data_IF_418903500737
#
_entry.id   IF_418903500737
#
_cell.length_a   1.000
_cell.length_b   1.000
_cell.length_c   1.000
_cell.angle_alpha   90.00
_cell.angle_beta   90.00
_cell.angle_gamma   90.00
#
_symmetry.space_group_name_H-M   'P 1'
#
loop_
_entity.id
_entity.type
_entity.pdbx_description
1 polymer ?
#
# COMPACT_ATOMS: atom_id res chain seq x y z
N UNK A 1 43.85 54.40 -138.07
CA UNK A 1 42.55 53.57 -139.10
C UNK A 1 42.25 52.20 -138.68
N UNK A 2 41.50 51.80 -137.29
CA UNK A 2 41.24 51.19 -135.88
C UNK A 2 39.59 50.99 -136.77
N UNK A 3 39.34 49.45 -136.84
CA UNK A 3 37.80 48.77 -136.96
C UNK A 3 38.08 47.48 -137.76
N UNK A 4 39.09 47.72 -138.94
CA UNK A 4 39.15 46.41 -140.04
C UNK A 4 39.81 44.65 -139.63
N UNK A 5 40.18 45.33 -138.43
CA UNK A 5 41.29 43.92 -137.83
C UNK A 5 40.16 42.91 -136.86
N UNK A 6 39.09 43.72 -136.11
CA UNK A 6 38.15 42.65 -135.67
C UNK A 6 36.82 42.07 -136.23
N UNK A 7 36.47 42.46 -137.56
CA UNK A 7 35.49 41.79 -138.19
C UNK A 7 36.12 39.99 -138.75
N UNK A 8 37.45 40.26 -138.82
CA UNK A 8 38.25 38.44 -139.43
C UNK A 8 37.95 37.49 -138.22
N UNK A 9 38.38 37.74 -136.83
CA UNK A 9 38.07 37.12 -135.70
C UNK A 9 36.91 36.79 -135.53
N UNK A 10 35.94 37.48 -135.53
CA UNK A 10 34.59 37.14 -135.51
C UNK A 10 34.08 36.14 -136.23
N UNK A 11 34.38 36.38 -137.37
CA UNK A 11 33.52 35.78 -138.54
C UNK A 11 34.51 34.56 -138.49
N UNK A 12 35.80 34.27 -137.85
CA UNK A 12 36.53 32.80 -137.86
C UNK A 12 35.98 32.24 -136.86
N UNK A 13 35.44 32.54 -134.99
CA UNK A 13 34.98 32.23 -133.97
C UNK A 13 33.59 31.77 -134.06
N UNK A 14 32.80 32.27 -134.77
CA UNK A 14 31.12 32.40 -135.13
C UNK A 14 31.43 31.39 -136.49
N UNK A 15 32.30 31.27 -136.82
CA UNK A 15 32.17 29.62 -138.22
C UNK A 15 32.81 28.28 -137.37
N UNK A 16 33.30 28.73 -136.43
CA UNK A 16 34.27 27.69 -135.37
C UNK A 16 33.30 26.82 -134.54
N UNK A 17 32.43 28.02 -133.86
CA UNK A 17 31.55 27.75 -133.23
C UNK A 17 30.31 26.86 -133.83
N UNK A 18 29.33 27.15 -135.35
CA UNK A 18 28.59 27.19 -135.82
C UNK A 18 29.31 25.98 -135.92
N UNK A 19 29.99 25.51 -136.93
CA UNK A 19 31.32 24.56 -137.02
C UNK A 19 31.31 23.17 -135.93
N UNK A 20 31.19 23.42 -134.76
CA UNK A 20 31.40 22.56 -133.91
C UNK A 20 30.31 22.10 -132.93
N UNK A 21 29.06 23.39 -133.46
CA UNK A 21 27.74 23.10 -133.10
C UNK A 21 27.12 21.90 -133.67
N UNK A 22 27.03 22.24 -135.29
CA UNK A 22 26.70 21.50 -136.43
C UNK A 22 27.54 19.95 -136.03
N UNK A 23 28.67 19.73 -135.76
CA UNK A 23 29.29 18.47 -135.62
C UNK A 23 28.47 17.95 -134.32
N UNK A 24 28.33 18.74 -133.13
CA UNK A 24 27.81 18.18 -132.70
C UNK A 24 26.05 17.63 -132.47
N UNK A 25 25.58 18.55 -133.54
CA UNK A 25 24.04 18.06 -133.85
C UNK A 25 24.10 16.79 -134.65
N UNK A 26 24.93 16.49 -135.69
CA UNK A 26 25.32 15.51 -136.60
C UNK A 26 25.87 14.21 -135.58
N UNK A 27 26.71 14.37 -134.60
CA UNK A 27 26.91 13.60 -133.12
C UNK A 27 26.01 13.34 -132.74
N UNK A 28 24.48 14.13 -132.00
CA UNK A 28 23.25 13.27 -131.66
C UNK A 28 22.75 12.97 -132.64
N UNK A 29 22.40 13.48 -133.48
CA UNK A 29 21.24 13.19 -134.36
C UNK A 29 21.88 11.33 -134.88
N UNK A 30 23.28 10.71 -135.02
CA UNK A 30 23.63 9.35 -135.32
C UNK A 30 23.47 9.00 -133.71
N UNK A 31 23.52 9.60 -132.87
CA UNK A 31 23.28 8.66 -131.53
C UNK A 31 21.67 8.47 -131.42
N UNK A 32 21.17 9.00 -132.12
CA UNK A 32 19.62 8.65 -131.93
C UNK A 32 19.16 7.40 -133.25
N UNK A 33 19.85 8.06 -134.40
CA UNK A 33 19.46 6.83 -135.18
C UNK A 33 20.03 5.17 -134.75
N UNK A 34 21.30 5.74 -133.93
CA UNK A 34 22.24 4.32 -133.78
C UNK A 34 21.45 3.42 -132.70
N UNK A 35 20.62 4.44 -131.85
CA UNK A 35 19.92 4.04 -130.54
C UNK A 35 18.57 3.58 -131.02
N UNK A 36 17.90 3.97 -131.84
CA UNK A 36 16.83 3.77 -132.34
C UNK A 36 16.44 1.95 -133.08
N UNK A 37 17.77 2.15 -133.97
CA UNK A 37 17.49 1.00 -134.67
C UNK A 37 18.49 -0.25 -133.21
N UNK A 38 19.14 0.16 -132.49
CA UNK A 38 19.67 -0.69 -131.32
C UNK A 38 18.09 -1.18 -130.57
N UNK A 39 16.92 -0.16 -130.51
CA UNK A 39 15.87 -0.10 -129.80
C UNK A 39 14.47 -0.91 -130.59
N UNK A 40 14.57 -0.94 -131.91
CA UNK A 40 14.22 -2.47 -133.27
C UNK A 40 14.73 -3.71 -132.70
N UNK A 41 15.84 -3.93 -132.48
CA UNK A 41 16.43 -5.03 -132.29
C UNK A 41 16.62 -5.69 -130.84
N UNK A 42 16.28 -4.95 -129.53
CA UNK A 42 17.27 -4.88 -128.29
C UNK A 42 15.86 -4.55 -127.43
N UNK A 43 14.87 -3.51 -127.65
CA UNK A 43 14.22 -2.77 -127.00
C UNK A 43 15.18 -1.69 -125.87
N UNK A 44 15.99 -1.62 -125.72
CA UNK A 44 17.20 -0.82 -125.35
C UNK A 44 16.78 1.30 -125.60
N UNK A 45 15.98 1.58 -124.66
CA UNK A 45 15.83 3.22 -124.86
C UNK A 45 17.49 3.83 -124.21
N UNK A 46 17.03 4.60 -124.63
CA UNK A 46 18.36 5.72 -124.20
C UNK A 46 18.29 5.91 -122.61
N UNK A 47 19.56 5.99 -122.27
CA UNK A 47 20.05 6.25 -120.90
C UNK A 47 19.58 7.46 -119.90
N UNK A 48 19.47 8.22 -118.74
CA UNK A 48 19.23 9.22 -118.01
C UNK A 48 20.37 10.41 -119.01
N UNK A 49 21.65 9.97 -118.89
CA UNK A 49 23.00 10.51 -119.78
C UNK A 49 22.61 11.20 -120.99
N UNK A 50 22.23 10.16 -121.72
CA UNK A 50 22.41 9.80 -123.21
C UNK A 50 20.90 11.14 -123.65
N UNK A 51 19.86 10.65 -122.76
CA UNK A 51 18.27 11.83 -122.85
C UNK A 51 18.70 13.41 -122.10
N UNK A 52 19.98 13.58 -121.28
CA UNK A 52 20.16 15.11 -121.07
C UNK A 52 20.99 15.75 -122.21
N UNK A 53 21.99 14.89 -123.27
CA UNK A 53 22.73 15.02 -124.44
C UNK A 53 21.78 15.38 -125.39
N UNK A 54 20.87 14.69 -125.61
CA UNK A 54 19.48 14.75 -126.54
C UNK A 54 19.21 15.79 -126.11
N UNK A 55 18.62 16.15 -125.18
CA UNK A 55 17.64 17.44 -124.43
C UNK A 55 18.54 18.62 -124.95
N UNK A 56 19.84 18.61 -125.33
CA UNK A 56 19.98 20.53 -125.51
C UNK A 56 19.95 20.82 -127.13
N UNK A 57 19.80 19.53 -127.72
CA UNK A 57 19.92 19.42 -129.61
C UNK A 57 18.38 19.62 -129.71
N UNK A 58 17.18 18.83 -129.13
CA UNK A 58 16.06 18.27 -129.65
C UNK A 58 15.14 19.17 -130.51
N UNK A 59 15.00 20.34 -130.48
CA UNK A 59 14.44 21.27 -131.14
C UNK A 59 14.72 21.51 -132.27
N UNK A 60 16.48 21.21 -132.44
CA UNK A 60 17.17 21.47 -133.74
C UNK A 60 17.33 20.52 -134.64
N UNK A 61 17.26 19.06 -134.36
CA UNK A 61 16.79 18.02 -135.31
C UNK A 61 15.89 17.52 -135.90
N UNK A 62 16.04 17.57 -137.29
CA UNK A 62 15.02 17.09 -138.10
C UNK A 62 14.91 15.52 -138.04
N UNK A 63 13.93 14.91 -136.86
CA UNK A 63 13.89 13.92 -136.77
C UNK A 63 12.82 13.41 -137.30
N UNK A 64 12.66 11.88 -137.84
CA UNK A 64 11.31 11.25 -138.48
C UNK A 64 10.29 11.15 -137.17
N UNK A 65 9.52 11.25 -137.33
CA UNK A 65 8.03 10.70 -136.47
C UNK A 65 8.38 9.52 -135.62
N UNK A 66 9.28 8.57 -135.85
CA UNK A 66 9.72 7.22 -135.37
C UNK A 66 10.55 7.44 -134.31
N UNK A 67 11.56 8.22 -134.81
CA UNK A 67 12.29 8.65 -133.95
C UNK A 67 11.95 9.58 -132.33
N UNK A 68 11.40 10.50 -132.89
CA UNK A 68 10.56 11.48 -132.13
C UNK A 68 9.66 10.82 -131.13
N UNK A 69 9.06 9.24 -131.53
CA UNK A 69 8.27 8.17 -130.89
C UNK A 69 9.23 7.87 -130.19
N UNK A 70 10.04 7.36 -130.14
CA UNK A 70 11.11 6.86 -129.58
C UNK A 70 11.85 7.48 -128.53
N UNK A 71 12.22 8.86 -128.71
CA UNK A 71 12.64 9.44 -127.92
C UNK A 71 11.39 10.25 -126.55
N UNK A 72 10.62 10.04 -127.17
CA UNK A 72 9.20 10.04 -126.07
C UNK A 72 8.76 9.46 -125.49
N UNK A 73 9.19 7.83 -125.45
CA UNK A 73 8.93 6.45 -124.99
C UNK A 73 10.18 6.65 -123.78
N UNK A 74 11.74 6.81 -124.32
CA UNK A 74 12.59 7.10 -123.77
C UNK A 74 12.50 7.56 -122.22
N UNK A 75 11.73 9.10 -122.89
CA UNK A 75 11.70 10.18 -121.81
C UNK A 75 10.97 9.66 -120.31
N UNK A 76 9.85 9.31 -120.89
CA UNK A 76 8.46 8.34 -120.29
C UNK A 76 9.16 7.59 -119.32
N UNK A 77 9.72 6.52 -119.68
CA UNK A 77 10.35 5.53 -118.81
C UNK A 77 11.48 5.64 -117.77
N UNK A 78 12.60 6.82 -118.09
CA UNK A 78 13.16 7.65 -117.39
C UNK A 78 12.44 8.56 -116.12
N UNK A 79 11.72 9.01 -116.50
CA UNK A 79 10.49 9.78 -115.51
C UNK A 79 9.34 8.90 -114.25
N UNK A 80 9.49 7.67 -114.97
CA UNK A 80 8.78 6.54 -114.01
C UNK A 80 9.32 6.22 -113.06
N UNK A 81 10.95 6.25 -113.62
CA UNK A 81 12.18 5.07 -112.34
C UNK A 81 11.86 6.10 -111.60
N UNK A 82 12.34 7.70 -111.37
CA UNK A 82 12.58 8.29 -110.86
C UNK A 82 11.34 8.61 -109.72
N UNK A 83 10.32 8.68 -110.20
CA UNK A 83 8.89 9.00 -109.54
C UNK A 83 8.69 7.55 -108.71
N UNK A 84 8.93 6.31 -109.21
CA UNK A 84 8.54 5.05 -108.06
C UNK A 84 9.81 4.77 -106.54
N UNK A 85 10.86 5.30 -107.14
CA UNK A 85 12.34 5.31 -105.72
C UNK A 85 11.69 6.81 -105.21
N UNK A 86 11.18 7.99 -105.71
CA UNK A 86 11.01 9.22 -104.71
C UNK A 86 9.60 8.58 -103.86
N UNK A 87 8.94 7.92 -104.29
CA UNK A 87 7.41 7.38 -103.26
C UNK A 87 8.21 6.33 -102.61
N UNK A 88 8.94 5.14 -103.26
CA UNK A 88 9.53 3.97 -102.45
C UNK A 88 10.20 4.76 -100.95
N UNK A 89 10.52 5.95 -100.91
CA UNK A 89 11.71 6.63 -100.01
C UNK A 89 10.52 7.09 -98.86
N UNK A 90 9.49 7.88 -99.59
CA UNK A 90 8.61 8.89 -98.66
C UNK A 90 8.26 7.82 -97.99
N UNK A 91 7.68 6.85 -98.83
CA UNK A 91 6.59 5.29 -97.80
C UNK A 91 7.60 5.13 -96.48
N UNK A 92 9.04 4.76 -96.92
CA UNK A 92 9.67 4.15 -96.08
C UNK A 92 10.00 5.03 -94.46
N UNK A 93 10.03 6.25 -95.06
CA UNK A 93 10.11 7.37 -94.09
C UNK A 93 8.68 7.60 -93.25
N UNK A 94 7.53 7.44 -93.90
CA UNK A 94 6.24 7.59 -93.30
C UNK A 94 6.18 5.97 -92.11
N UNK A 95 6.80 5.08 -92.54
CA UNK A 95 7.13 3.59 -91.92
C UNK A 95 7.77 4.19 -90.35
N UNK A 96 8.91 4.51 -90.81
CA UNK A 96 10.38 4.79 -89.84
C UNK A 96 9.23 6.20 -88.92
N UNK A 97 8.63 6.82 -89.28
CA UNK A 97 8.17 7.86 -87.96
C UNK A 97 7.02 7.19 -87.37
N UNK A 98 6.06 6.35 -88.26
CA UNK A 98 4.86 5.56 -87.25
C UNK A 98 5.55 4.56 -86.04
N UNK A 99 6.84 3.69 -86.73
CA UNK A 99 7.35 3.23 -85.86
C UNK A 99 7.88 3.86 -84.55
N UNK A 100 8.29 4.72 -85.17
CA UNK A 100 8.77 5.99 -83.75
C UNK A 100 7.91 6.04 -82.85
N UNK A 101 6.83 6.53 -83.33
CA UNK A 101 5.69 6.79 -82.25
C UNK A 101 4.68 5.98 -81.84
N UNK A 102 4.99 5.29 -82.52
CA UNK A 102 4.38 3.66 -81.54
C UNK A 102 4.85 3.14 -80.80
N UNK A 103 6.32 2.97 -80.83
CA UNK A 103 7.14 2.88 -79.17
C UNK A 103 7.15 3.58 -78.47
N UNK A 104 7.21 5.08 -79.09
CA UNK A 104 7.48 5.78 -77.62
C UNK A 104 5.91 5.91 -77.27
N UNK A 105 5.16 6.38 -77.55
CA UNK A 105 3.70 5.49 -76.99
C UNK A 105 3.20 4.15 -76.15
N UNK A 106 3.71 3.18 -76.87
CA UNK A 106 3.64 2.28 -75.64
C UNK A 106 5.17 2.02 -74.94
N UNK A 107 5.66 3.05 -75.12
CA UNK A 107 6.90 3.11 -73.58
C UNK A 107 6.26 3.92 -72.69
N UNK A 108 5.72 5.41 -73.01
CA UNK A 108 5.01 6.29 -71.85
C UNK A 108 3.30 5.04 -71.90
N UNK A 109 3.11 4.50 -72.10
CA UNK A 109 2.29 3.70 -71.29
C UNK A 109 2.81 2.90 -70.16
N UNK A 110 3.77 1.91 -70.88
CA UNK A 110 4.50 1.08 -69.54
C UNK A 110 5.15 1.98 -68.43
N UNK A 111 5.72 3.12 -68.56
CA UNK A 111 6.22 3.46 -67.87
C UNK A 111 4.78 4.37 -66.81
N UNK A 112 4.00 4.36 -67.42
CA UNK A 112 2.76 4.88 -66.64
C UNK A 112 2.59 3.27 -65.88
N UNK A 113 2.55 2.36 -65.95
CA UNK A 113 1.98 1.28 -65.94
C UNK A 113 2.74 0.76 -64.44
N UNK A 114 4.23 0.94 -64.84
CA UNK A 114 4.98 0.86 -63.97
C UNK A 114 5.25 1.94 -62.75
N UNK A 115 5.00 3.00 -62.92
CA UNK A 115 4.96 4.40 -61.89
C UNK A 115 3.43 3.56 -61.10
N UNK A 116 2.53 3.31 -61.74
CA UNK A 116 1.08 3.15 -60.67
C UNK A 116 1.36 1.61 -59.83
N UNK A 117 2.35 0.66 -60.65
CA UNK A 117 2.75 -0.18 -59.77
C UNK A 117 3.06 -0.53 -58.49
N UNK A 118 4.26 0.52 -58.90
CA UNK A 118 5.36 1.07 -57.68
C UNK A 118 4.48 1.23 -56.64
N UNK A 119 3.66 2.72 -57.21
CA UNK A 119 2.68 3.36 -55.96
C UNK A 119 2.28 2.59 -55.41
N UNK A 120 1.17 1.61 -56.00
CA UNK A 120 0.49 -0.07 -55.53
C UNK A 120 1.28 -0.57 -54.58
N UNK A 121 2.51 -0.78 -54.70
CA UNK A 121 3.55 -1.74 -54.18
C UNK A 121 3.96 -1.04 -52.77
N UNK A 122 3.89 0.41 -53.34
CA UNK A 122 4.44 1.04 -52.08
C UNK A 122 3.31 1.13 -50.83
N UNK A 123 2.34 1.21 -51.55
CA UNK A 123 0.87 1.53 -50.79
C UNK A 123 0.36 0.11 -50.18
N UNK A 124 0.61 -0.93 -50.37
CA UNK A 124 0.64 -2.19 -50.01
C UNK A 124 1.66 -2.27 -48.78
N UNK A 125 2.87 -2.07 -49.01
CA UNK A 125 4.28 -2.02 -48.23
C UNK A 125 3.40 -1.19 -46.89
N UNK A 126 3.30 -0.23 -47.09
CA UNK A 126 2.90 0.39 -46.05
C UNK A 126 1.85 0.13 -45.23
N UNK A 127 0.41 -0.41 -45.71
CA UNK A 127 -0.58 -0.88 -45.42
C UNK A 127 0.49 -2.13 -44.45
N UNK A 128 0.92 -3.18 -45.34
CA UNK A 128 1.23 -4.19 -44.25
C UNK A 128 2.38 -3.43 -43.18
N UNK A 129 3.30 -2.61 -42.68
CA UNK A 129 3.63 -2.10 -41.90
C UNK A 129 2.81 -1.76 -40.94
N UNK A 130 2.05 -0.95 -41.45
CA UNK A 130 0.86 -0.57 -40.40
C UNK A 130 0.22 -1.56 -39.58
N UNK A 131 -0.26 -2.93 -40.47
CA UNK A 131 -1.06 -3.95 -39.98
C UNK A 131 -0.08 -4.63 -39.04
N UNK A 132 1.64 -4.41 -39.00
CA UNK A 132 2.46 -5.24 -38.60
C UNK A 132 2.36 -4.50 -37.12
N UNK A 133 2.40 -2.88 -37.07
CA UNK A 133 2.48 -2.54 -35.92
C UNK A 133 1.05 -2.27 -35.20
N UNK A 134 0.16 -2.25 -35.72
CA UNK A 134 -0.99 -2.86 -34.86
C UNK A 134 -1.19 -4.24 -34.31
N UNK A 135 -0.17 -5.21 -34.68
CA UNK A 135 -0.49 -6.52 -34.52
C UNK A 135 0.31 -6.61 -33.04
N UNK A 136 1.36 -5.73 -33.34
CA UNK A 136 2.44 -5.70 -31.97
C UNK A 136 1.50 -5.00 -30.98
N UNK A 137 1.30 -3.74 -31.19
CA UNK A 137 0.12 -3.36 -29.95
C UNK A 137 -0.96 -3.89 -29.69
N UNK A 138 -1.81 -4.57 -30.31
CA UNK A 138 -2.49 -5.81 -29.84
C UNK A 138 -1.93 -7.02 -28.66
N UNK A 139 -0.78 -7.13 -29.42
CA UNK A 139 -0.16 -8.50 -28.71
C UNK A 139 0.38 -7.84 -26.84
N UNK A 140 0.87 -6.32 -27.57
CA UNK A 140 1.29 -6.06 -25.80
C UNK A 140 -0.18 -5.57 -24.96
N UNK A 141 -1.24 -4.87 -25.65
CA UNK A 141 -2.47 -5.01 -24.91
C UNK A 141 -2.88 -6.00 -24.32
N UNK A 142 -2.89 -7.60 -24.84
CA UNK A 142 -3.24 -8.30 -24.44
C UNK A 142 -2.08 -8.82 -23.22
N UNK A 143 -0.78 -8.86 -23.67
CA UNK A 143 0.17 -8.93 -22.25
C UNK A 143 -0.16 -8.35 -20.83
N UNK A 144 -0.56 -6.92 -21.12
CA UNK A 144 -0.51 -6.17 -20.28
C UNK A 144 -2.08 -6.81 -19.37
N UNK A 145 -2.82 -6.96 -20.14
CA UNK A 145 -4.43 -7.38 -19.47
C UNK A 145 -4.14 -8.82 -18.53
N UNK A 146 -3.17 -9.71 -19.66
CA UNK A 146 -3.21 -10.90 -18.48
C UNK A 146 -2.08 -10.41 -17.11
N UNK A 147 -1.26 -9.79 -17.95
CA UNK A 147 -0.48 -9.49 -16.10
C UNK A 147 -0.84 -8.67 -15.13
N UNK A 148 -2.25 -7.92 -15.67
CA UNK A 148 -3.37 -7.50 -14.94
C UNK A 148 -4.23 -8.00 -13.97
N UNK A 149 -4.84 -8.81 -14.84
CA UNK A 149 -5.52 -9.80 -14.67
C UNK A 149 -5.08 -11.41 -13.15
N UNK A 150 -3.83 -11.36 -13.94
CA UNK A 150 -3.18 -12.04 -12.57
C UNK A 150 -2.50 -11.25 -11.28
N UNK A 151 -2.38 -9.88 -11.07
CA UNK A 151 -1.93 -8.72 -10.27
C UNK A 151 -3.49 -9.02 -9.65
N UNK A 152 -4.61 -8.66 -10.24
CA UNK A 152 -6.29 -8.55 -9.84
C UNK A 152 -6.31 -9.97 -9.10
N UNK A 153 -5.82 -10.95 -9.50
CA UNK A 153 -6.20 -12.45 -8.31
C UNK A 153 -5.53 -12.29 -7.81
N UNK A 154 -3.86 -12.11 -7.36
CA UNK A 154 -3.00 -12.19 -6.21
C UNK A 154 -3.62 -11.05 -5.10
N UNK A 155 -3.60 -10.04 -5.53
CA UNK A 155 -4.75 -8.78 -4.89
C UNK A 155 -5.66 -9.64 -3.96
N UNK A 156 -6.05 -10.22 -4.54
CA UNK A 156 -7.68 -11.14 -4.07
C UNK A 156 -7.41 -12.10 -3.37
N UNK A 157 -6.39 -12.97 -3.60
CA UNK A 157 -5.96 -13.59 -2.45
C UNK A 157 -5.06 -13.47 -1.35
N UNK A 158 -4.44 -12.19 -1.62
CA UNK A 158 -3.94 -11.50 -0.27
C UNK A 158 -5.27 -10.53 0.59
N UNK A 159 -5.97 -9.94 -0.01
CA UNK A 159 -7.12 -9.73 0.81
C UNK A 159 -7.96 -11.15 1.52
N UNK A 160 -8.03 -11.71 0.88
CA UNK A 160 -8.73 -12.99 1.76
C UNK A 160 -7.78 -13.67 3.12
N UNK A 161 -6.80 -13.79 2.49
CA UNK A 161 -5.53 -14.22 3.95
C UNK A 161 -5.83 -13.56 4.87
N UNK A 162 -5.71 -11.86 3.93
CA UNK A 162 -5.97 -10.58 5.91
C UNK A 162 -7.03 -11.22 6.17
N UNK A 163 -8.25 -10.72 5.66
CA UNK A 163 -9.85 -11.34 6.38
C UNK A 163 -9.90 -12.35 7.38
N UNK A 164 -9.17 -13.06 6.55
CA UNK A 164 -9.38 -14.59 7.46
C UNK A 164 -8.19 -14.47 8.42
N UNK A 165 -6.70 -13.70 8.93
CA UNK A 165 -6.25 -12.85 9.78
C UNK A 165 -6.83 -12.02 11.21
N UNK A 166 -7.42 -11.04 10.53
CA UNK A 166 -8.80 -10.32 11.63
C UNK A 166 -9.29 -11.12 11.77
N UNK A 167 -10.40 -12.27 11.28
CA UNK A 167 -11.64 -12.63 11.96
C UNK A 167 -10.74 -13.71 12.93
N UNK A 168 -9.71 -14.30 12.58
CA UNK A 168 -8.76 -14.85 13.89
C UNK A 168 -8.02 -14.30 15.05
N UNK A 169 -8.12 -12.75 14.61
CA UNK A 169 -7.66 -11.75 15.82
C UNK A 169 -8.95 -11.53 16.30
N UNK A 170 -10.39 -11.10 16.03
CA UNK A 170 -11.17 -10.66 16.35
C UNK A 170 -11.67 -11.89 17.21
N UNK A 171 -11.60 -13.25 17.03
CA UNK A 171 -12.48 -14.40 17.83
C UNK A 171 -11.48 -14.24 19.40
N UNK A 172 -9.74 -14.53 18.79
CA UNK A 172 -8.95 -14.51 20.22
C UNK A 172 -9.29 -12.75 21.06
N UNK A 173 -9.62 -11.48 20.34
CA UNK A 173 -10.23 -10.89 20.98
C UNK A 173 -10.99 -11.30 22.02
N UNK A 174 -12.16 -11.44 21.32
CA UNK A 174 -14.13 -11.35 22.07
C UNK A 174 -13.45 -12.53 23.29
N UNK A 175 -12.56 -13.85 22.77
CA UNK A 175 -12.00 -14.72 24.21
C UNK A 175 -11.41 -14.49 25.37
N UNK A 176 -10.24 -12.88 25.04
CA UNK A 176 -9.28 -12.40 26.04
C UNK A 176 -10.67 -11.53 27.07
N UNK A 177 -11.57 -10.37 25.84
CA UNK A 177 -12.47 -10.20 26.67
C UNK A 177 -13.43 -11.05 27.62
N UNK A 178 -13.79 -12.13 27.31
CA UNK A 178 -14.48 -12.74 28.34
C UNK A 178 -14.12 -13.57 29.30
N UNK A 179 -12.60 -13.98 29.41
CA UNK A 179 -11.39 -13.87 30.26
C UNK A 179 -11.54 -13.22 31.35
N UNK A 180 -11.24 -11.34 30.35
CA UNK A 180 -11.81 -10.55 31.69
C UNK A 180 -12.77 -10.08 32.76
N UNK A 181 -13.46 -10.88 31.89
CA UNK A 181 -15.18 -10.42 32.46
C UNK A 181 -15.35 -11.29 33.68
N UNK A 182 -15.19 -12.69 33.38
CA UNK A 182 -14.31 -13.90 34.32
C UNK A 182 -13.88 -13.32 35.16
N UNK A 183 -12.61 -13.08 35.40
CA UNK A 183 -11.86 -12.41 36.39
C UNK A 183 -12.36 -11.24 36.66
N UNK A 184 -13.09 -10.15 36.13
CA UNK A 184 -13.68 -9.23 36.97
C UNK A 184 -14.58 -9.45 37.93
N UNK A 185 -15.51 -10.36 37.10
CA UNK A 185 -16.65 -11.31 38.43
C UNK A 185 -15.73 -12.06 39.32
N UNK A 186 -15.00 -12.73 39.50
CA UNK A 186 -13.88 -13.17 40.61
C UNK A 186 -13.81 -12.44 41.90
N UNK A 187 -12.98 -11.45 41.06
CA UNK A 187 -12.31 -10.48 41.89
C UNK A 187 -13.45 -9.58 42.47
N UNK A 188 -14.81 -9.10 41.84
CA UNK A 188 -15.47 -8.52 42.71
C UNK A 188 -16.38 -9.57 43.79
N UNK A 189 -16.56 -10.91 43.73
CA UNK A 189 -17.25 -11.60 44.32
C UNK A 189 -16.20 -11.44 45.75
N UNK A 190 -14.93 -11.80 45.41
CA UNK A 190 -13.77 -12.02 46.38
C UNK A 190 -13.47 -10.76 47.62
N UNK A 191 -14.07 -9.61 46.97
CA UNK A 191 -14.03 -8.03 47.59
C UNK A 191 -14.97 -8.19 47.92
N UNK A 192 -16.20 -9.00 47.80
CA UNK A 192 -17.47 -8.74 48.26
C UNK A 192 -17.35 -9.59 50.02
N UNK A 193 -16.75 -10.48 49.38
CA UNK A 193 -16.69 -11.46 50.70
C UNK A 193 -15.84 -10.96 51.29
N UNK A 194 -14.80 -10.41 51.32
CA UNK A 194 -13.58 -10.08 52.26
C UNK A 194 -14.45 -8.79 53.15
N UNK A 195 -15.30 -8.09 52.27
CA UNK A 195 -15.96 -6.80 52.98
C UNK A 195 -16.75 -7.61 53.92
N UNK A 196 -17.94 -8.38 53.82
CA UNK A 196 -18.76 -9.12 54.72
C UNK A 196 -17.89 -9.72 55.85
N UNK A 197 -16.63 -10.63 55.61
CA UNK A 197 -15.69 -10.77 56.85
C UNK A 197 -15.32 -10.01 57.38
N UNK A 198 -14.86 -9.07 56.90
CA UNK A 198 -14.22 -7.63 58.06
C UNK A 198 -15.62 -7.08 58.39
N UNK A 199 -16.59 -7.12 58.44
CA UNK A 199 -17.87 -6.29 58.95
C UNK A 199 -17.77 -7.35 60.24
N UNK A 200 -18.01 -8.73 59.71
CA UNK A 200 -18.50 -9.47 60.81
C UNK A 200 -16.93 -9.71 62.01
N UNK A 201 -15.81 -9.52 61.82
CA UNK A 201 -14.61 -9.53 62.67
C UNK A 201 -14.77 -8.38 63.32
N UNK A 202 -14.66 -7.26 62.59
CA UNK A 202 -15.25 -5.70 63.32
C UNK A 202 -16.44 -5.71 64.63
N UNK A 203 -17.32 -6.80 64.11
CA UNK A 203 -18.33 -6.68 65.18
C UNK A 203 -18.06 -7.92 65.86
N UNK A 204 -17.37 -9.27 66.03
CA UNK A 204 -16.57 -9.76 67.05
C UNK A 204 -15.94 -9.48 67.63
N UNK A 205 -14.81 -8.93 67.10
CA UNK A 205 -14.12 -7.95 67.97
C UNK A 205 -14.70 -6.67 69.19
N UNK A 206 -15.94 -6.08 68.69
CA UNK A 206 -16.41 -4.78 69.51
C UNK A 206 -17.20 -5.49 70.34
N UNK A 207 -17.83 -6.96 70.25
CA UNK A 207 -18.53 -7.88 71.01
C UNK A 207 -17.69 -8.21 72.39
N UNK A 208 -16.33 -8.34 71.80
CA UNK A 208 -15.26 -9.24 73.11
C UNK A 208 -14.59 -7.99 73.51
N UNK A 209 -14.60 -6.95 73.30
CA UNK A 209 -13.93 -4.86 73.70
C UNK A 209 -15.04 -4.97 75.19
N UNK A 210 -16.57 -5.05 74.54
CA UNK A 210 -17.67 -4.57 75.23
C UNK A 210 -17.38 -5.67 76.41
N UNK A 211 -17.68 -7.16 75.91
CA UNK A 211 -17.36 -8.11 77.19
C UNK A 211 -16.47 -8.21 78.58
N UNK A 212 -15.04 -7.67 77.84
CA UNK A 212 -14.12 -7.26 78.51
C UNK A 212 -14.16 -6.06 79.88
N UNK A 213 -14.82 -4.74 78.60
CA UNK A 213 -14.89 -3.94 79.85
C UNK A 213 -15.95 -3.85 80.54
N UNK A 214 -16.91 -4.67 80.56
CA UNK A 214 -17.90 -5.01 81.52
C UNK A 214 -17.37 -5.97 82.70
N UNK A 215 -16.36 -7.11 82.70
CA UNK A 215 -15.98 -7.59 83.46
C UNK A 215 -15.18 -6.56 84.10
N UNK A 216 -14.61 -5.83 83.57
CA UNK A 216 -12.99 -4.77 84.34
C UNK A 216 -13.68 -4.04 84.98
N UNK A 217 -14.93 -2.93 84.36
CA UNK A 217 -15.90 -2.46 85.41
C UNK A 217 -16.83 -3.17 86.84
N UNK A 218 -17.22 -4.23 86.48
CA UNK A 218 -17.45 -4.98 87.38
C UNK A 218 -16.21 -5.35 88.98
N UNK A 219 -15.31 -5.69 88.25
CA UNK A 219 -14.23 -5.82 88.98
C UNK A 219 -13.93 -4.52 89.79
N UNK A 220 -13.99 -3.68 88.96
CA UNK A 220 -13.20 -2.06 89.50
C UNK A 220 -14.02 -1.80 90.62
N UNK A 221 -15.44 -2.15 90.52
CA UNK A 221 -16.57 -1.67 91.64
C UNK A 221 -16.39 -2.49 92.75
N UNK A 222 -15.83 -3.67 92.15
CA UNK A 222 -15.96 -4.39 93.73
C UNK A 222 -14.37 -4.03 94.51
N UNK A 223 -13.60 -3.82 93.70
CA UNK A 223 -12.43 -3.12 94.59
C UNK A 223 -12.99 -2.15 95.21
N UNK A 224 -13.23 -1.11 94.96
CA UNK A 224 -14.05 0.00 95.02
C UNK A 224 -14.76 -0.23 96.84
N UNK A 225 -15.73 -0.63 96.50
CA UNK A 225 -16.18 -1.26 97.34
C UNK A 225 -15.86 -1.77 98.99
N UNK A 226 -14.83 -2.57 98.20
CA UNK A 226 -13.72 -3.75 99.12
C UNK A 226 -13.21 -2.25 99.73
N UNK A 227 -12.35 -1.83 98.98
CA UNK A 227 -11.93 -0.51 99.59
C UNK A 227 -13.08 0.41 100.78
N UNK A 228 -13.85 0.42 100.38
CA UNK A 228 -14.93 1.52 100.90
C UNK A 228 -14.93 1.14 102.62
N UNK A 229 -15.20 -0.35 102.41
CA UNK A 229 -15.68 -0.95 103.46
C UNK A 229 -14.37 -1.84 104.89
N UNK A 230 -12.77 -1.43 103.99
CA UNK A 230 -11.92 -1.27 104.76
C UNK A 230 -11.64 -0.65 105.65
N UNK A 231 -11.79 1.30 104.73
CA UNK A 231 -12.01 2.04 105.36
C UNK A 231 -12.66 1.81 106.71
N UNK A 232 -13.65 1.54 106.66
CA UNK A 232 -15.15 1.84 107.63
C UNK A 232 -14.73 1.07 108.62
N UNK A 233 -14.19 -0.27 108.53
CA UNK A 233 -13.69 -1.45 109.56
C UNK A 233 -12.29 -0.68 110.30
N UNK A 234 -11.80 0.04 109.28
CA UNK A 234 -10.47 0.94 110.21
C UNK A 234 -10.51 1.89 111.48
N UNK A 235 -11.66 2.99 110.57
CA UNK A 235 -12.35 4.08 111.75
C UNK A 235 -12.77 3.45 112.54
N UNK A 236 -13.18 2.06 112.61
CA UNK A 236 -14.20 1.56 113.79
C UNK A 236 -13.21 1.50 114.80
N UNK A 237 -11.72 0.82 114.51
CA UNK A 237 -11.40 0.29 115.73
C UNK A 237 -9.79 1.68 115.94
N UNK A 238 -9.73 2.72 115.17
CA UNK A 238 -9.59 4.09 115.51
C UNK A 238 -9.66 4.84 116.34
N UNK A 239 -11.24 5.04 116.27
CA UNK A 239 -12.46 5.86 116.92
C UNK A 239 -12.38 5.86 118.29
N UNK A 240 -11.40 5.04 119.20
CA UNK A 240 -11.27 4.82 120.82
C UNK A 240 -10.01 4.43 121.33
N UNK A 241 -9.50 4.73 121.84
CA UNK A 241 -8.17 4.32 122.83
C UNK A 241 -8.60 2.79 123.01
N UNK A 242 -9.29 2.44 123.06
CA UNK A 242 -9.76 0.79 123.57
C UNK A 242 -11.44 0.65 123.05
N UNK A 243 -11.16 0.21 121.77
CA UNK A 243 -12.84 -0.34 121.24
C UNK A 243 -13.36 -1.78 121.70
N UNK A 244 -14.79 -1.25 122.03
CA UNK A 244 -15.55 -2.37 122.43
C UNK A 244 -15.34 -3.57 121.78
N UNK A 245 -15.89 -4.79 122.32
CA UNK A 245 -16.15 -6.31 121.82
C UNK A 245 -16.63 -5.82 120.51
N UNK A 246 -18.18 -5.15 120.76
CA UNK A 246 -19.27 -4.80 119.53
C UNK A 246 -18.25 -4.34 118.66
N UNK A 247 -17.78 -3.21 118.46
CA UNK A 247 -16.53 -2.45 117.86
C UNK A 247 -15.42 -3.01 117.14
N UNK A 248 -14.96 -4.15 117.89
CA UNK A 248 -14.03 -5.31 117.32
C UNK A 248 -14.73 -6.62 116.15
N UNK A 249 -15.84 -6.91 116.44
CA UNK A 249 -16.79 -7.68 115.75
C UNK A 249 -17.03 -7.02 114.73
N UNK A 250 -17.75 -5.90 114.31
CA UNK A 250 -18.23 -5.34 113.64
C UNK A 250 -16.87 -4.84 112.42
N UNK A 251 -15.88 -4.62 113.08
CA UNK A 251 -14.58 -4.22 112.50
C UNK A 251 -14.17 -5.75 111.67
N UNK A 252 -14.54 -6.50 111.97
CA UNK A 252 -13.48 -8.13 111.99
C UNK A 252 -14.73 -8.37 110.64
N UNK A 253 -16.12 -8.29 111.11
CA UNK A 253 -16.98 -8.68 109.77
C UNK A 253 -16.90 -7.73 108.70
N UNK A 254 -16.70 -6.30 108.36
CA UNK A 254 -16.22 -5.55 107.77
C UNK A 254 -14.79 -6.13 106.38
N UNK A 255 -13.85 -5.95 107.28
CA UNK A 255 -13.01 -6.38 107.21
C UNK A 255 -12.85 -7.73 106.59
N UNK A 256 -12.86 -8.71 106.89
CA UNK A 256 -13.18 -10.01 106.38
C UNK A 256 -14.27 -9.78 105.03
N UNK A 257 -15.15 -9.21 104.75
CA UNK A 257 -16.00 -8.98 103.81
C UNK A 257 -15.25 -8.31 102.86
N UNK A 258 -14.02 -7.32 103.13
CA UNK A 258 -13.73 -6.47 101.96
C UNK A 258 -12.65 -7.19 101.34
N UNK A 259 -11.70 -7.85 102.16
CA UNK A 259 -11.02 -9.29 101.93
C UNK A 259 -11.23 -10.22 101.11
N UNK A 260 -12.54 -10.64 101.07
CA UNK A 260 -13.49 -11.98 100.41
C UNK A 260 -13.77 -11.26 99.20
N UNK A 261 -14.18 -9.45 99.35
CA UNK A 261 -14.18 -9.23 97.95
C UNK A 261 -12.76 -8.90 96.83
N UNK A 262 -11.94 -8.42 97.36
CA UNK A 262 -10.76 -8.15 96.95
C UNK A 262 -9.99 -8.90 97.98
N UNK A 263 -8.98 -10.32 97.58
CA UNK A 263 -8.04 -10.19 97.93
C UNK A 263 -6.94 -9.52 98.41
N UNK A 264 -6.99 -8.49 97.12
CA UNK A 264 -5.28 -7.74 97.22
C UNK A 264 -5.26 -6.49 97.90
N UNK A 265 -6.91 -6.48 98.67
CA UNK A 265 -7.19 -5.18 99.62
C UNK A 265 -6.08 -4.56 100.94
N UNK A 266 -5.34 -4.55 100.69
CA UNK A 266 -3.99 -4.49 101.69
C UNK A 266 -4.80 -3.95 103.00
N UNK A 267 -5.28 -2.79 103.13
CA UNK A 267 -6.21 -2.15 104.22
C UNK A 267 -7.15 -3.25 105.03
N UNK A 268 -7.59 -3.82 104.20
CA UNK A 268 -8.67 -5.06 104.87
C UNK A 268 -7.74 -6.02 105.76
N UNK A 269 -6.85 -6.32 105.21
CA UNK A 269 -5.62 -7.30 105.71
C UNK A 269 -4.89 -6.92 107.24
N UNK A 270 -4.69 -5.62 107.04
CA UNK A 270 -3.90 -4.60 107.97
C UNK A 270 -5.07 -4.92 109.31
N UNK A 271 -6.52 -4.24 109.09
CA UNK A 271 -7.43 -4.24 109.90
C UNK A 271 -7.71 -5.65 110.48
N UNK A 272 -7.58 -6.77 110.44
CA UNK A 272 -7.71 -8.61 110.40
C UNK A 272 -6.64 -8.06 111.07
N UNK A 273 -5.42 -8.56 111.03
CA UNK A 273 -4.03 -8.22 111.76
C UNK A 273 -4.38 -7.45 112.77
N UNK A 274 -4.65 -6.16 112.77
CA UNK A 274 -5.02 -5.26 113.77
C UNK A 274 -5.55 -6.04 115.18
N UNK A 275 -6.88 -6.42 114.56
CA UNK A 275 -7.72 -7.00 115.66
C UNK A 275 -7.00 -8.32 116.24
N UNK A 276 -6.95 -9.14 115.16
CA UNK A 276 -6.14 -10.30 115.73
C UNK A 276 -4.78 -10.64 116.95
N UNK A 277 -3.96 -9.27 116.32
CA UNK A 277 -3.14 -8.36 117.98
C UNK A 277 -3.06 -8.17 119.18
N UNK A 278 -4.91 -7.43 118.75
CA UNK A 278 -5.73 -6.58 119.69
C UNK A 278 -6.23 -7.91 120.69
N UNK A 279 -6.74 -8.83 119.92
CA UNK A 279 -7.58 -10.09 120.89
C UNK A 279 -6.90 -10.88 121.55
N UNK A 280 -5.99 -11.66 120.05
CA UNK A 280 -5.50 -12.90 120.01
C UNK A 280 -4.02 -12.50 120.80
N UNK A 281 -3.58 -11.51 120.44
CA UNK A 281 -1.65 -11.84 120.75
C UNK A 281 -1.48 -10.04 121.39
N UNK A 282 -0.90 -10.29 122.88
CA UNK A 282 -0.45 -8.90 123.47
C UNK A 282 0.79 -8.39 122.71
N UNK A 283 1.40 -8.62 121.45
CA UNK A 283 2.22 -7.37 121.08
C UNK A 283 2.01 -6.58 120.46
N UNK A 284 1.83 -5.49 119.94
CA UNK A 284 2.23 -4.33 119.43
C UNK A 284 2.44 -4.55 118.18
N UNK A 285 2.38 -4.87 116.75
CA UNK A 285 2.60 -5.03 115.40
C UNK A 285 1.12 -5.00 114.55
N UNK A 286 1.35 -3.47 114.30
CA UNK A 286 0.15 -2.80 113.35
C UNK A 286 0.84 -2.19 112.44
N UNK A 287 0.45 -2.20 111.11
CA UNK A 287 0.89 -2.05 109.61
C UNK A 287 1.55 -0.61 109.54
N UNK A 288 0.98 0.35 110.50
CA UNK A 288 1.16 1.92 110.68
C UNK A 288 1.90 2.11 112.17
N UNK A 289 2.86 1.39 112.49
CA UNK A 289 3.72 1.26 114.16
C UNK A 289 5.01 1.44 113.44
N UNK A 290 6.04 1.81 114.75
CA UNK A 290 7.09 2.32 114.74
C UNK A 290 7.85 1.37 114.08
N UNK A 291 7.51 0.13 113.94
CA UNK A 291 8.39 -0.65 112.78
C UNK A 291 7.63 -1.68 112.15
N UNK A 292 8.09 -1.48 110.52
CA UNK A 292 7.49 -1.80 109.59
C UNK A 292 7.56 -3.26 109.89
N UNK A 293 6.54 -4.17 109.95
CA UNK A 293 7.12 -5.75 109.71
C UNK A 293 7.50 -6.28 108.25
N UNK A 294 8.54 -7.07 108.44
CA UNK A 294 9.31 -7.62 107.30
C UNK A 294 8.14 -8.27 106.52
N UNK A 295 7.16 -8.76 106.74
CA UNK A 295 6.43 -9.70 106.06
C UNK A 295 4.83 -8.90 105.20
N UNK A 296 5.23 -8.59 104.17
CA UNK A 296 4.24 -8.55 103.31
C UNK A 296 2.77 -9.86 103.28
N UNK A 297 1.64 -9.76 104.56
CA UNK A 297 1.01 -10.41 104.67
C UNK A 297 0.70 -11.83 103.31
N UNK A 298 0.60 -12.98 103.66
CA UNK A 298 0.31 -13.70 102.62
C UNK A 298 -1.15 -14.10 102.76
N UNK A 299 -1.57 -14.66 101.69
CA UNK A 299 -3.80 -14.59 101.81
C UNK A 299 -3.56 -15.66 102.81
N UNK A 300 -3.03 -17.11 103.01
CA UNK A 300 -3.01 -18.19 103.64
C UNK A 300 -2.64 -17.37 105.53
N UNK A 301 -1.41 -16.36 105.55
CA UNK A 301 -1.81 -15.98 107.14
C UNK A 301 -3.14 -15.08 107.64
N UNK A 302 -3.55 -14.43 106.42
CA UNK A 302 -4.83 -14.04 106.61
C UNK A 302 -6.61 -14.88 106.77
N UNK A 303 -6.42 -15.72 105.85
CA UNK A 303 -6.99 -16.76 106.46
C UNK A 303 -7.03 -17.58 107.59
N UNK A 304 -6.21 -17.87 108.29
CA UNK A 304 -5.14 -18.28 109.40
C UNK A 304 -6.20 -17.36 110.29
N UNK A 305 -5.69 -16.05 110.62
CA UNK A 305 -6.18 -15.21 111.36
C UNK A 305 -7.53 -14.99 111.56
N UNK A 306 -8.34 -15.35 110.60
CA UNK A 306 -10.37 -15.54 110.43
C UNK A 306 -10.35 -16.38 110.74
N UNK A 307 -9.53 -17.92 110.82
CA UNK A 307 -9.93 -19.05 111.52
C UNK A 307 -9.81 -18.71 112.70
N UNK A 308 -8.88 -18.41 113.37
CA UNK A 308 -8.92 -18.08 115.08
C UNK A 308 -9.77 -17.42 115.39
N UNK A 309 -9.86 -16.01 114.99
CA UNK A 309 -10.69 -15.33 115.17
C UNK A 309 -12.02 -15.96 115.79
N UNK A 310 -12.60 -16.49 114.29
CA UNK A 310 -13.74 -17.17 114.26
C UNK A 310 -13.82 -18.41 115.00
N UNK A 311 -12.72 -18.92 115.85
CA UNK A 311 -12.94 -20.02 116.52
C UNK A 311 -12.92 -19.88 118.13
N UNK A 312 -12.45 -18.54 118.52
CA UNK A 312 -12.36 -17.93 119.76
C UNK A 312 -13.92 -17.35 120.07
N UNK A 313 -13.85 -16.14 119.39
CA UNK A 313 -15.33 -15.28 119.43
C UNK A 313 -16.09 -15.07 118.59
N UNK A 314 -16.35 -15.91 117.36
CA UNK A 314 -17.50 -16.46 116.92
C UNK A 314 -17.99 -14.96 116.14
N UNK A 315 -17.03 -14.37 115.70
CA UNK A 315 -17.62 -13.04 115.22
C UNK A 315 -18.24 -13.30 113.95
N UNK A 316 -18.22 -14.19 113.26
CA UNK A 316 -18.58 -14.48 111.63
C UNK A 316 -18.83 -13.97 110.43
N UNK A 317 -19.68 -14.38 109.88
CA UNK A 317 -19.48 -13.34 108.03
C UNK A 317 -21.04 -12.31 108.10
N UNK A 318 -20.05 -11.40 107.66
CA UNK A 318 -20.95 -10.34 107.31
C UNK A 318 -21.78 -10.85 106.21
N UNK A 319 -23.21 -10.63 105.91
CA UNK A 319 -23.89 -10.84 104.80
C UNK A 319 -23.97 -9.57 104.00
N UNK A 320 -24.01 -10.39 102.59
CA UNK A 320 -24.58 -9.29 101.52
C UNK A 320 -25.38 -7.76 101.29
N UNK A 321 -26.42 -8.57 102.46
CA UNK A 321 -27.35 -6.97 102.98
C UNK A 321 -26.92 -6.38 104.16
N UNK A 322 -26.08 -7.01 104.91
CA UNK A 322 -25.68 -6.05 105.97
C UNK A 322 -24.51 -5.39 104.69
N UNK A 323 -23.57 -6.15 104.34
CA UNK A 323 -22.55 -4.97 103.86
C UNK A 323 -23.31 -4.11 103.51
N UNK A 324 -24.32 -4.37 102.06
CA UNK A 324 -24.76 -2.87 101.73
C UNK A 324 -25.21 -1.97 102.12
N UNK A 325 -25.83 -2.21 103.57
CA UNK A 325 -26.00 -1.19 104.63
C UNK A 325 -24.89 -0.42 105.30
N UNK A 326 -23.77 -1.28 104.86
CA UNK A 326 -22.70 -0.36 105.64
C UNK A 326 -21.96 0.55 104.62
N UNK A 327 -21.81 0.21 103.21
CA UNK A 327 -22.06 0.73 102.21
C UNK A 327 -22.72 2.18 102.27
N UNK A 328 -23.78 2.09 102.64
CA UNK A 328 -25.20 2.91 102.18
C UNK A 328 -24.99 4.07 103.60
N UNK A 329 -24.80 3.76 104.82
CA UNK A 329 -23.77 4.27 106.19
C UNK A 329 -23.23 5.35 105.88
N UNK A 330 -23.48 6.55 105.38
CA UNK A 330 -22.71 7.94 105.14
C UNK A 330 -23.74 9.07 105.99
#
# INVERSE_FOLDING_TARGET
MKIEISHDTLAKTVYDKASAEDRMRLMVLNLIQTKHRFFNEEHAYLTSDELKIVAQFEHQLDLSADEEGFLGRSKRRAQWKVMSVVLSLVVLVVVLIWSVMYYKNTNDRLERVHRKLMVTKDSVNTVNNSLGIKFEELRLKDSIQESLTERIGNDQEIIKMTNEELQKALTKLNVLNEKLAESKRRVEKERDGLKTEKKTLTERLRVQIDQQDAIIKEKLSAVDESQKLSQQAHSLINSSEKPTDAEYKEAFRLARYAWEMSKSNSQAMDVLNQINNSKLNSSNGGFLGKSRPENTYTFRKIENIIEKVDQKYNYGKLSSKEAKKALQKR
#
